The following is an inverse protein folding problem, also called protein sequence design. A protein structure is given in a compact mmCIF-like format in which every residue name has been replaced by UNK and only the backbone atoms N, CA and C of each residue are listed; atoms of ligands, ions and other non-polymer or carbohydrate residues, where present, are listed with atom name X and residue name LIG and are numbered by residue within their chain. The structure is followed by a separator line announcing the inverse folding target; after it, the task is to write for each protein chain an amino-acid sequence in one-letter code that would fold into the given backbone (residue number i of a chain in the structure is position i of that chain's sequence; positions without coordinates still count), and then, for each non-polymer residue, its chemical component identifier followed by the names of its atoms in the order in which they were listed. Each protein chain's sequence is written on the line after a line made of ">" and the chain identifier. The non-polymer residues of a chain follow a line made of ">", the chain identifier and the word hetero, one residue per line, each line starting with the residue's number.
data_IF_198567211948
#
_entry.id   IF_198567211948
#
_cell.length_a   1.000
_cell.length_b   1.000
_cell.length_c   1.000
_cell.angle_alpha   90.00
_cell.angle_beta   90.00
_cell.angle_gamma   90.00
#
_symmetry.space_group_name_H-M   'P 1'
#
loop_
_entity.id
_entity.type
_entity.pdbx_description
1 polymer ?
#
# COMPACT_ATOMS: atom_id res chain seq x y z
N UNK A 1 7.87 5.39 -3.10
CA UNK A 1 7.94 6.00 -4.70
C UNK A 1 8.18 4.30 -5.26
N UNK A 2 8.06 3.29 -6.24
CA UNK A 2 7.54 2.50 -6.86
C UNK A 2 9.06 2.31 -7.20
N UNK A 3 9.79 0.81 -6.35
CA UNK A 3 10.92 0.05 -7.01
C UNK A 3 10.95 -0.96 -7.97
N UNK A 4 12.69 -1.26 -8.87
CA UNK A 4 11.93 -1.92 -9.58
C UNK A 4 11.33 -3.18 -8.87
N UNK A 5 11.84 -3.45 -7.83
CA UNK A 5 11.19 -4.62 -7.38
C UNK A 5 9.74 -4.84 -7.23
N UNK A 6 9.26 -4.04 -6.90
CA UNK A 6 8.15 -3.79 -6.70
C UNK A 6 6.67 -2.88 -8.46
N UNK A 7 7.82 -3.21 -9.13
CA UNK A 7 6.90 -2.78 -10.67
C UNK A 7 6.43 -3.39 -11.34
N UNK A 8 4.93 -2.75 -11.81
CA UNK A 8 3.95 -3.66 -12.10
C UNK A 8 3.06 -4.70 -10.88
N UNK A 9 3.78 -4.79 -9.95
CA UNK A 9 3.23 -5.09 -8.87
C UNK A 9 1.58 -4.87 -8.44
N UNK A 10 1.41 -3.21 -8.68
CA UNK A 10 0.23 -2.39 -7.93
C UNK A 10 -0.40 -2.02 -9.14
N UNK A 11 -1.42 -1.79 -9.09
CA UNK A 11 -2.28 -0.91 -9.89
C UNK A 11 -2.23 0.60 -9.56
N UNK A 12 -2.67 1.96 -10.24
CA UNK A 12 -2.58 3.20 -9.39
C UNK A 12 -3.74 3.29 -8.30
N UNK A 13 -4.73 2.65 -8.43
CA UNK A 13 -5.72 2.97 -7.51
C UNK A 13 -4.67 1.80 -6.09
N UNK A 14 -4.41 1.01 -6.39
CA UNK A 14 -4.26 0.42 -4.47
C UNK A 14 -3.14 0.70 -3.70
N UNK A 15 -2.44 2.05 -4.77
CA UNK A 15 -1.17 2.67 -4.23
C UNK A 15 -1.89 4.36 -3.83
N UNK A 16 -3.24 4.40 -3.87
CA UNK A 16 -3.73 5.55 -4.38
C UNK A 16 -2.72 6.86 -5.06
N UNK A 17 -2.27 6.51 -6.47
CA UNK A 17 -1.48 7.27 -7.05
C UNK A 17 -2.67 7.41 -8.61
N UNK A 18 -3.40 7.04 -8.70
CA UNK A 18 -4.68 7.10 -9.19
C UNK A 18 -5.34 8.82 -8.77
N UNK A 19 -5.19 9.26 -7.96
CA UNK A 19 -5.40 10.47 -7.25
C UNK A 19 -4.50 11.68 -7.94
N UNK A 20 -3.25 11.18 -7.86
CA UNK A 20 -1.65 12.55 -8.51
C UNK A 20 -1.28 12.08 -9.98
N UNK A 21 -0.99 11.10 -10.09
CA UNK A 21 -0.07 10.63 -11.24
C UNK A 21 -1.07 9.82 -12.18
N UNK A 22 -2.39 9.82 -11.98
CA UNK A 22 -3.14 9.54 -13.42
C UNK A 22 -4.11 10.72 -14.22
N UNK A 23 -4.06 11.04 -15.08
CA UNK A 23 -4.82 11.57 -16.10
C UNK A 23 -5.78 11.17 -16.81
N UNK A 24 -6.82 11.21 -16.67
CA UNK A 24 -8.11 10.31 -17.59
C UNK A 24 -8.89 11.41 -18.43
N UNK A 25 -7.89 12.40 -18.61
CA UNK A 25 -8.05 13.72 -20.03
C UNK A 25 -7.21 13.68 -20.73
N UNK A 26 -6.36 12.58 -20.52
CA UNK A 26 -4.61 12.56 -21.81
C UNK A 26 -5.01 11.46 -22.75
N UNK A 27 -4.41 11.58 -24.02
CA UNK A 27 -4.29 10.60 -25.17
C UNK A 27 -3.91 9.18 -24.44
N UNK A 28 -4.55 8.28 -25.63
CA UNK A 28 -3.76 6.96 -25.21
C UNK A 28 -2.38 6.84 -24.61
N UNK A 29 -3.04 5.96 -23.26
CA UNK A 29 -1.52 5.22 -22.43
C UNK A 29 -1.38 4.16 -22.40
N UNK A 30 -0.30 3.14 -22.40
CA UNK A 30 -0.58 1.53 -22.15
C UNK A 30 -1.16 0.82 -20.56
N UNK A 31 -2.26 0.23 -20.91
CA UNK A 31 -2.70 -0.37 -19.46
C UNK A 31 -4.24 0.83 -18.91
N UNK A 32 -4.51 1.28 -19.74
CA UNK A 32 -5.31 2.44 -19.45
C UNK A 32 -6.52 2.08 -19.40
N UNK A 33 -7.17 0.70 -20.10
CA UNK A 33 -8.53 0.40 -20.04
C UNK A 33 -8.59 -0.23 -18.50
N UNK A 34 -7.68 -0.75 -18.11
CA UNK A 34 -7.59 -0.95 -16.98
C UNK A 34 -7.72 -0.71 -15.57
N UNK A 35 -6.96 0.56 -15.53
CA UNK A 35 -6.63 2.38 -15.07
C UNK A 35 -8.15 2.81 -15.37
N UNK A 36 -9.07 2.90 -16.03
CA UNK A 36 -10.27 3.22 -16.37
C UNK A 36 -11.46 2.81 -15.79
N UNK A 37 -11.00 1.90 -15.92
CA UNK A 37 -12.34 0.63 -15.68
C UNK A 37 -12.47 0.59 -14.14
N UNK A 38 -11.31 0.68 -13.18
CA UNK A 38 -11.29 1.22 -11.87
C UNK A 38 -11.32 2.23 -11.54
N UNK A 39 -11.65 3.13 -12.63
CA UNK A 39 -11.83 4.56 -11.74
C UNK A 39 -13.25 4.57 -12.22
N UNK A 40 -14.34 4.24 -13.27
CA UNK A 40 -15.26 4.71 -14.01
C UNK A 40 -16.18 3.45 -12.98
N UNK A 41 -15.79 2.10 -13.09
CA UNK A 41 -16.92 1.23 -12.53
C UNK A 41 -16.50 0.22 -11.52
N UNK A 42 -15.26 0.51 -11.34
CA UNK A 42 -15.40 -0.72 -9.98
C UNK A 42 -14.80 0.87 -8.93
N UNK A 43 -14.40 -0.11 -7.76
CA UNK A 43 -13.50 0.89 -6.38
C UNK A 43 -12.47 -0.40 -6.22
N UNK A 44 -11.43 0.30 -6.09
CA UNK A 44 -10.40 -0.50 -5.74
C UNK A 44 -10.03 -1.03 -4.03
N UNK A 45 -10.77 -2.35 -3.70
CA UNK A 45 -10.65 -2.95 -2.38
C UNK A 45 -9.23 -2.78 -1.43
N UNK A 46 -8.35 -1.92 -2.07
CA UNK A 46 -7.31 -1.55 -1.45
C UNK A 46 -6.80 -0.12 -1.51
N UNK A 47 -6.09 0.41 -0.41
CA UNK A 47 -5.70 2.02 -0.13
C UNK A 47 -4.43 1.89 0.30
N UNK A 48 -3.65 2.72 0.11
CA UNK A 48 -2.42 2.92 0.79
C UNK A 48 -1.99 3.70 1.94
N UNK A 49 -1.61 2.85 3.13
CA UNK A 49 -1.23 3.03 4.19
C UNK A 49 0.10 3.65 4.30
N UNK A 50 -0.04 4.36 5.58
CA UNK A 50 1.23 4.38 5.88
C UNK A 50 1.49 4.02 7.40
N UNK A 51 2.72 3.20 7.98
CA UNK A 51 2.42 2.35 9.15
C UNK A 51 4.06 2.73 9.56
N UNK A 52 4.71 2.16 10.97
CA UNK A 52 5.53 2.80 11.79
C UNK A 52 6.06 1.70 12.61
N UNK A 53 7.28 1.19 12.95
CA UNK A 53 7.90 0.59 14.33
C UNK A 53 8.93 1.34 14.77
N UNK A 54 9.36 0.82 15.97
CA UNK A 54 10.78 1.00 16.10
C UNK A 54 11.68 0.26 15.27
N UNK A 55 12.74 0.42 14.99
CA UNK A 55 14.25 0.52 14.18
C UNK A 55 14.02 -1.58 14.10
N UNK A 56 13.55 -1.45 12.49
CA UNK A 56 13.47 -3.30 12.18
C UNK A 56 14.89 -3.55 12.33
N UNK A 57 15.38 -5.03 13.07
CA UNK A 57 16.32 -5.42 13.26
C UNK A 57 16.91 -5.97 11.74
N UNK A 58 16.14 -6.04 10.99
CA UNK A 58 16.43 -6.81 9.42
C UNK A 58 15.26 -6.06 8.33
N UNK A 59 15.86 -5.11 7.11
CA UNK A 59 14.63 -4.50 6.41
C UNK A 59 14.00 -6.18 5.76
N UNK A 60 12.46 -5.72 5.66
CA UNK A 60 11.55 -6.88 5.10
C UNK A 60 11.92 -6.42 3.70
N UNK A 61 11.28 -7.46 2.80
CA UNK A 61 11.49 -7.46 1.32
C UNK A 61 10.41 -6.99 0.72
N UNK A 62 10.76 -5.97 -0.61
CA UNK A 62 9.49 -5.08 -0.66
C UNK A 62 8.50 -6.11 -1.73
N UNK A 63 7.12 -5.44 -1.61
CA UNK A 63 6.33 -6.57 -2.21
C UNK A 63 5.78 -7.86 -0.84
N UNK A 64 6.79 -8.35 0.05
CA UNK A 64 6.38 -8.66 0.03
C UNK A 64 4.70 -9.01 1.40
N UNK A 65 4.21 -10.07 1.81
CA UNK A 65 2.64 -10.23 2.13
C UNK A 65 2.48 -9.34 3.62
N UNK A 66 1.83 -8.66 3.64
CA UNK A 66 1.41 -8.03 5.68
C UNK A 66 0.32 -9.32 5.96
N UNK A 67 0.14 -9.79 7.06
CA UNK A 67 -0.71 -10.51 7.76
C UNK A 67 -1.29 -9.77 9.23
N UNK A 68 -2.57 -10.27 9.40
CA UNK A 68 -3.30 -9.70 10.48
C UNK A 68 -2.89 -10.74 11.77
N UNK A 69 -3.59 -10.77 12.68
CA UNK A 69 -3.23 -11.10 13.71
C UNK A 69 -3.97 -12.93 13.38
N UNK A 70 -4.58 -13.27 12.81
CA UNK A 70 -5.56 -14.73 12.92
C UNK A 70 -4.50 -14.92 11.18
N UNK A 71 -3.27 -14.21 10.97
CA UNK A 71 -2.71 -15.11 10.11
C UNK A 71 -3.12 -15.05 8.16
N UNK A 72 -3.90 -13.80 8.25
CA UNK A 72 -4.33 -14.18 7.05
C UNK A 72 -3.41 -13.13 5.97
N UNK A 73 -3.59 -13.10 4.80
CA UNK A 73 -3.03 -11.41 4.22
C UNK A 73 -3.77 -10.55 3.71
N UNK A 74 -3.63 -9.70 4.51
CA UNK A 74 -4.36 -8.10 4.51
C UNK A 74 -3.40 -7.10 3.42
N UNK A 75 -2.06 -7.26 3.35
CA UNK A 75 -1.61 -6.57 2.54
C UNK A 75 -0.12 -6.49 1.62
N UNK A 76 0.39 -5.66 1.43
CA UNK A 76 1.65 -5.99 0.56
C UNK A 76 2.47 -4.51 1.22
N UNK A 77 4.00 -5.09 1.66
CA UNK A 77 4.75 -3.80 1.38
C UNK A 77 5.17 -2.87 0.39
N UNK A 78 4.49 -2.08 0.49
CA UNK A 78 5.41 -1.20 -1.13
C UNK A 78 6.74 -0.54 -1.26
N UNK A 79 6.75 0.10 0.37
CA UNK A 79 8.59 0.96 0.14
C UNK A 79 8.36 0.79 1.80
N UNK A 80 10.02 0.72 2.16
CA UNK A 80 10.20 0.90 3.61
C UNK A 80 11.06 1.95 3.22
N UNK A 81 11.58 2.55 4.45
CA UNK A 81 12.39 3.31 4.74
C UNK A 81 12.86 3.40 6.22
N UNK A 82 13.70 3.54 7.15
CA UNK A 82 14.39 3.39 8.46
C UNK A 82 15.50 4.86 8.73
N UNK A 83 15.34 4.94 9.56
CA UNK A 83 16.82 5.84 10.86
C UNK A 83 17.03 5.27 11.47
N UNK A 84 17.63 5.18 12.15
CA UNK A 84 18.61 5.20 13.70
C UNK A 84 17.39 4.78 14.84
N UNK A 85 16.13 5.75 14.72
CA UNK A 85 14.93 5.91 15.85
C UNK A 85 13.59 4.82 15.47
N UNK A 86 13.33 5.12 14.35
CA UNK A 86 12.23 4.37 13.50
C UNK A 86 12.16 3.68 12.22
N UNK A 87 11.56 3.19 12.04
CA UNK A 87 10.95 2.76 10.40
C UNK A 87 9.38 2.84 9.92
N UNK A 88 9.40 3.27 8.86
CA UNK A 88 8.54 3.90 8.44
C UNK A 88 8.33 2.83 6.84
N UNK A 89 7.07 2.56 6.94
CA UNK A 89 6.67 1.76 5.78
C UNK A 89 4.99 1.96 4.96
N UNK A 90 5.39 2.38 4.06
CA UNK A 90 4.12 2.45 3.09
C UNK A 90 3.45 1.05 2.43
N UNK A 91 2.31 0.67 2.76
CA UNK A 91 1.36 -0.68 2.78
C UNK A 91 0.31 -0.39 2.17
N UNK A 92 0.22 -1.33 0.98
CA UNK A 92 -0.93 -1.72 0.07
C UNK A 92 -1.77 -2.39 0.78
N UNK A 93 -2.68 -2.39 1.44
CA UNK A 93 -3.74 -2.79 2.22
C UNK A 93 -4.92 -3.32 1.98
N UNK A 94 -5.86 -4.10 2.55
CA UNK A 94 -7.26 -4.35 2.24
C UNK A 94 -8.25 -3.18 3.11
N UNK A 95 -9.14 -2.19 2.30
CA UNK A 95 -9.74 -1.46 2.98
C UNK A 95 -10.65 -2.06 4.22
N UNK A 96 -11.04 -2.99 4.28
CA UNK A 96 -11.56 -3.71 4.94
C UNK A 96 -11.12 -4.28 6.31
N UNK A 97 -9.31 -4.05 6.22
CA UNK A 97 -8.82 -4.71 7.44
C UNK A 97 -8.82 -3.29 8.45
N UNK A 98 -9.09 -4.16 9.38
CA UNK A 98 -9.48 -2.90 10.61
C UNK A 98 -8.24 -3.03 12.10
N UNK A 99 -7.12 -3.75 12.19
CA UNK A 99 -5.99 -4.10 12.68
C UNK A 99 -5.44 -2.83 12.56
N UNK A 100 -5.04 -2.30 13.89
CA UNK A 100 -3.96 -1.67 13.95
C UNK A 100 -2.41 -2.01 13.64
N UNK A 101 -2.26 -2.97 13.67
CA UNK A 101 -0.89 -3.71 13.51
C UNK A 101 -0.83 -4.94 12.52
N UNK A 102 0.25 -4.51 11.48
CA UNK A 102 0.36 -6.20 10.81
C UNK A 102 1.77 -6.20 11.09
N UNK A 103 1.58 -8.13 10.91
CA UNK A 103 2.74 -8.58 10.73
C UNK A 103 3.32 -8.79 9.55
N UNK A 104 4.58 -8.56 9.15
CA UNK A 104 5.67 -8.99 8.16
C UNK A 104 5.60 -10.32 7.73
N UNK A 105 6.30 -10.72 6.49
CA UNK A 105 7.09 -11.79 6.86
C UNK A 105 8.40 -12.47 7.51
N UNK A 106 8.80 -11.32 7.43
CA UNK A 106 9.85 -11.65 8.47
C UNK A 106 9.85 -11.87 10.37
N UNK A 107 8.25 -11.85 10.92
CA UNK A 107 7.77 -11.91 11.77
C UNK A 107 7.82 -10.38 12.99
N UNK A 108 8.26 -9.23 11.99
CA UNK A 108 7.77 -7.65 12.09
C UNK A 108 6.38 -7.20 12.33
N UNK A 109 6.94 -6.14 13.32
CA UNK A 109 5.48 -5.65 13.57
C UNK A 109 5.36 -4.26 12.87
N UNK A 110 4.46 -3.96 12.30
CA UNK A 110 3.83 -2.74 11.76
C UNK A 110 3.03 -2.29 12.24
N UNK A 111 2.67 -0.84 12.59
CA UNK A 111 1.72 -0.27 13.55
C UNK A 111 1.39 0.49 12.89
N UNK A 112 0.12 0.20 12.40
CA UNK A 112 -0.81 0.75 10.99
C UNK A 112 -1.35 2.38 11.55
N UNK A 113 -0.91 3.69 10.91
CA UNK A 113 -1.35 4.60 10.89
C UNK A 113 -2.84 4.77 10.17
N UNK A 114 -3.72 4.42 11.04
CA UNK A 114 -5.41 4.72 10.28
C UNK A 114 -5.48 6.47 10.60
N UNK A 115 -5.30 6.70 8.95
CA UNK A 115 -5.63 8.23 8.75
C UNK A 115 -6.77 8.69 9.30
N UNK A 116 -7.32 9.19 9.89
CA UNK A 116 -8.65 9.81 9.82
C UNK A 116 -9.16 10.83 8.87
N UNK A 117 -8.89 10.54 7.48
CA UNK A 117 -9.10 11.17 6.43
C UNK A 117 -9.65 10.27 5.06
N UNK A 118 -10.66 9.63 4.89
CA UNK A 118 -11.39 10.44 3.96
C UNK A 118 -13.07 10.29 3.98
N UNK A 119 -13.64 11.28 4.76
CA UNK A 119 -14.76 11.89 3.97
C UNK A 119 -14.71 13.25 3.85
N UNK A 120 -14.80 13.68 2.59
CA UNK A 120 -15.29 14.77 1.95
C UNK A 120 -14.63 14.77 0.04
N UNK A 121 -16.26 15.17 -0.03
CA UNK A 121 -15.91 15.27 -2.21
C UNK A 121 -15.69 14.39 -2.94
#
# INVERSE_FOLDING_TARGET
>A
TITVETSGQFTPQQIDYDRYGVSFNKGCYPGQEVVARLHYLGQSSRQMILASASTLITPPELGSPCFNQAGETVGHLVNIAHNTQQTIGLISIKKSCTDTTVTLDNQQHLDLHHSACAQDE
#
